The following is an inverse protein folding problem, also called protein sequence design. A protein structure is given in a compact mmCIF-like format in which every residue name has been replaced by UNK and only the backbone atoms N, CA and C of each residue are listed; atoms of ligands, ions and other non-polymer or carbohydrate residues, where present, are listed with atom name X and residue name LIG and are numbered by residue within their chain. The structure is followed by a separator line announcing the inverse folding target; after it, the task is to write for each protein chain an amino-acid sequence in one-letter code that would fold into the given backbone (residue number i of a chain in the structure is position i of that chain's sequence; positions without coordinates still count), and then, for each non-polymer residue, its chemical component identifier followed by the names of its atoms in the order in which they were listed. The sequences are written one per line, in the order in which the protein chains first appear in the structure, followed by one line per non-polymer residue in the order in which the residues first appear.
data_IF_157961296415
#
_entry.id   IF_157961296415
#
_cell.length_a   1.000
_cell.length_b   1.000
_cell.length_c   1.000
_cell.angle_alpha   90.00
_cell.angle_beta   90.00
_cell.angle_gamma   90.00
#
_symmetry.space_group_name_H-M   'P 1'
#
loop_
_entity.id
_entity.type
_entity.pdbx_description
1 polymer ?
#
# COMPACT_ATOMS: atom_id res chain seq x y z
N UNK A 1 -9.03 1.73 -17.93
CA UNK A 1 -10.69 0.26 -18.42
C UNK A 1 -10.34 -1.03 -18.68
N UNK A 2 -10.69 -1.45 -17.46
CA UNK A 2 -10.85 -3.19 -17.16
C UNK A 2 -12.01 -3.74 -17.64
N UNK A 3 -11.75 -4.67 -18.22
CA UNK A 3 -12.87 -6.12 -18.32
C UNK A 3 -13.59 -6.35 -17.33
N UNK A 4 -14.99 -6.39 -17.44
CA UNK A 4 -15.69 -6.70 -16.30
C UNK A 4 -16.37 -8.02 -15.97
N UNK A 5 -15.38 -9.03 -16.66
CA UNK A 5 -15.59 -10.44 -16.64
C UNK A 5 -14.34 -11.24 -15.96
N UNK A 6 -13.35 -10.39 -16.71
CA UNK A 6 -11.70 -11.15 -16.13
C UNK A 6 -11.37 -10.26 -15.48
N UNK A 7 -11.40 -9.08 -14.87
CA UNK A 7 -10.75 -7.85 -14.27
C UNK A 7 -9.53 -8.04 -15.08
N UNK A 8 -9.38 -7.97 -16.24
CA UNK A 8 -8.13 -8.00 -17.16
C UNK A 8 -7.67 -6.40 -17.14
N UNK A 9 -6.81 -5.86 -17.00
CA UNK A 9 -6.77 -4.25 -17.46
C UNK A 9 -6.72 -3.85 -19.28
N UNK A 10 -7.74 -3.45 -19.78
CA UNK A 10 -7.71 -2.90 -21.06
C UNK A 10 -7.24 -1.72 -21.12
N UNK A 11 -6.70 -0.83 -20.45
CA UNK A 11 -5.79 0.21 -20.71
C UNK A 11 -4.88 0.60 -19.41
N UNK A 12 -2.99 0.73 -20.13
CA UNK A 12 -2.55 0.96 -18.61
C UNK A 12 -2.38 2.53 -17.97
N UNK A 13 -3.29 1.84 -17.04
CA UNK A 13 -2.72 2.84 -15.79
C UNK A 13 -1.52 2.30 -15.54
N UNK A 14 -0.76 3.47 -15.49
CA UNK A 14 0.79 3.35 -15.35
C UNK A 14 1.15 2.25 -13.74
N UNK A 15 2.05 1.41 -13.87
CA UNK A 15 2.18 0.54 -12.57
C UNK A 15 2.55 1.22 -11.51
N UNK A 16 1.96 0.62 -9.93
CA UNK A 16 2.11 1.76 -9.27
C UNK A 16 3.68 1.75 -8.73
N UNK A 17 4.18 2.66 -8.15
CA UNK A 17 5.86 2.63 -7.98
C UNK A 17 5.67 3.24 -6.43
N UNK A 18 6.99 2.14 -5.95
CA UNK A 18 7.26 3.08 -4.56
C UNK A 18 6.65 3.84 -3.99
N UNK A 19 6.19 4.60 -2.76
CA UNK A 19 5.76 5.56 -2.36
C UNK A 19 5.05 6.26 -3.05
N UNK A 20 3.87 5.71 -3.99
CA UNK A 20 2.88 6.56 -4.51
C UNK A 20 1.66 6.02 -3.55
N UNK A 21 0.61 7.23 -3.70
CA UNK A 21 -0.68 7.28 -3.11
C UNK A 21 -1.33 6.65 -4.21
N UNK A 22 -2.31 5.85 -4.00
CA UNK A 22 -3.41 4.54 -4.16
C UNK A 22 -4.63 4.64 -4.15
N UNK A 23 -5.61 5.15 -4.28
CA UNK A 23 -6.57 4.22 -4.36
C UNK A 23 -7.38 2.85 -4.83
N UNK A 24 -7.72 2.23 -3.78
CA UNK A 24 -8.58 1.30 -4.52
C UNK A 24 -9.82 0.74 -3.48
N UNK A 25 -10.25 -0.64 -3.78
CA UNK A 25 -11.09 -1.17 -3.48
C UNK A 25 -11.01 -2.13 -2.52
N UNK A 26 -11.34 -1.55 -1.19
CA UNK A 26 -11.20 -2.68 0.42
C UNK A 26 -11.96 -4.38 -0.07
N UNK A 27 -10.41 -5.66 -0.20
CA UNK A 27 -11.23 -6.45 -0.73
C UNK A 27 -11.59 -7.26 -0.34
N UNK A 28 -12.16 -7.33 1.25
CA UNK A 28 -13.58 -7.61 1.96
C UNK A 28 -14.55 -7.38 1.62
N UNK A 29 -14.65 -5.78 1.66
CA UNK A 29 -15.97 -4.77 1.22
C UNK A 29 -15.70 -4.26 0.31
N UNK A 30 -15.74 -4.55 -1.36
CA UNK A 30 -15.95 -3.60 -2.53
C UNK A 30 -16.44 -2.25 -2.50
N UNK A 31 -17.33 -2.16 -2.02
CA UNK A 31 -18.25 -0.83 -1.97
C UNK A 31 -16.99 0.46 -1.54
N UNK A 32 -15.96 -0.07 -0.52
CA UNK A 32 -15.86 1.04 0.38
C UNK A 32 -14.17 0.86 -0.57
N UNK A 33 -13.68 2.62 -0.88
CA UNK A 33 -12.59 3.41 -1.44
C UNK A 33 -11.73 2.96 -0.01
N UNK A 34 -10.61 2.66 -0.53
CA UNK A 34 -9.53 2.91 0.72
C UNK A 34 -8.04 3.83 -0.21
N UNK A 35 -7.79 5.25 0.59
CA UNK A 35 -6.42 5.21 0.33
C UNK A 35 -5.26 4.84 1.18
N UNK A 36 -4.16 4.52 0.30
CA UNK A 36 -2.83 4.08 1.15
C UNK A 36 -1.59 4.16 0.18
N UNK A 37 -0.84 4.38 0.95
CA UNK A 37 0.65 4.34 0.00
C UNK A 37 1.30 3.29 -0.46
N UNK A 38 1.81 2.95 -1.38
CA UNK A 38 2.62 2.01 -2.28
C UNK A 38 3.59 1.85 -1.08
N UNK A 39 4.12 0.77 -0.01
CA UNK A 39 5.56 0.00 0.73
C UNK A 39 6.06 -0.26 -0.72
N UNK A 40 5.38 -1.71 -0.59
CA UNK A 40 5.87 -3.10 -1.54
C UNK A 40 5.76 -3.20 -2.39
N UNK A 41 6.34 -3.76 -3.47
CA UNK A 41 5.66 -3.97 -5.17
C UNK A 41 6.23 -5.84 -5.14
N UNK A 42 5.77 -6.26 -6.11
CA UNK A 42 5.82 -7.53 -6.49
C UNK A 42 7.28 -8.01 -6.11
N UNK A 43 7.38 -9.25 -5.51
CA UNK A 43 9.18 -9.38 -5.36
C UNK A 43 9.89 -8.93 -3.96
N UNK A 44 9.17 -8.06 -3.34
CA UNK A 44 9.71 -7.68 -1.73
C UNK A 44 9.51 -8.21 -1.11
N UNK A 45 10.48 -8.03 0.28
CA UNK A 45 9.94 -8.52 1.86
C UNK A 45 9.86 -7.37 2.18
N UNK A 46 8.43 -7.07 3.03
CA UNK A 46 8.30 -5.66 3.68
C UNK A 46 8.42 -5.93 5.15
N UNK A 47 9.23 -5.77 6.15
CA UNK A 47 9.25 -5.99 7.78
C UNK A 47 8.67 -4.96 8.39
N UNK A 48 7.87 -4.79 9.33
CA UNK A 48 7.51 -3.91 10.20
C UNK A 48 7.92 -4.38 11.60
N UNK A 49 8.14 -3.58 12.44
CA UNK A 49 8.24 -4.11 13.76
C UNK A 49 7.42 -3.23 14.94
N UNK A 50 7.22 -3.77 15.91
CA UNK A 50 6.59 -3.34 17.06
C UNK A 50 6.71 -1.60 17.33
N UNK A 51 8.37 -1.22 17.91
CA UNK A 51 8.85 -0.02 17.56
C UNK A 51 8.09 0.77 16.14
N UNK A 52 7.57 0.77 15.36
CA UNK A 52 7.20 1.23 14.26
C UNK A 52 8.14 1.40 13.27
N UNK A 53 9.06 0.39 12.87
CA UNK A 53 10.02 0.50 12.45
C UNK A 53 9.58 -0.35 11.09
N UNK A 54 9.99 0.46 9.53
CA UNK A 54 9.67 -0.27 8.29
C UNK A 54 11.00 -0.74 7.71
N UNK A 55 11.51 -1.36 7.14
CA UNK A 55 12.48 -1.71 6.20
C UNK A 55 12.27 -2.71 5.36
N UNK A 56 12.68 -2.27 3.79
CA UNK A 56 12.49 -3.29 2.48
C UNK A 56 13.67 -3.60 2.30
N UNK A 57 13.43 -5.00 1.85
CA UNK A 57 14.39 -6.23 1.15
C UNK A 57 13.93 -6.45 -0.11
N UNK A 58 15.04 -5.55 -1.64
CA UNK A 58 14.06 -5.11 -2.99
C UNK A 58 14.63 -6.87 -3.66
N UNK A 59 14.05 -7.14 -3.86
CA UNK A 59 14.17 -9.19 -5.31
C UNK A 59 15.35 -8.63 -5.42
N UNK A 60 16.55 -9.16 -4.97
CA UNK A 60 17.94 -9.49 -5.16
C UNK A 60 19.13 -8.40 -4.51
N UNK A 61 18.72 -8.34 -3.27
CA UNK A 61 19.09 -7.83 -2.20
C UNK A 61 19.24 -8.14 -0.95
N UNK A 62 20.18 -8.33 -0.45
CA UNK A 62 20.38 -9.45 0.94
C UNK A 62 20.02 -8.86 1.86
N UNK A 63 20.19 -7.49 2.10
CA UNK A 63 19.74 -6.75 3.24
C UNK A 63 19.01 -5.75 2.84
N UNK A 64 18.06 -5.54 4.70
CA UNK A 64 16.75 -5.07 4.42
C UNK A 64 17.04 -3.50 4.52
N UNK A 65 16.77 -2.55 3.88
CA UNK A 65 16.79 -0.94 4.02
C UNK A 65 15.76 -0.48 4.76
N UNK A 66 16.15 0.24 5.49
CA UNK A 66 14.90 1.21 6.65
C UNK A 66 14.72 2.29 5.79
N UNK A 67 13.39 2.07 5.84
CA UNK A 67 12.38 3.41 5.62
C UNK A 67 12.35 4.59 6.50
N UNK A 68 12.47 5.64 6.45
CA UNK A 68 12.31 6.98 6.95
C UNK A 68 10.67 6.91 6.93
N UNK A 69 10.01 6.84 8.18
CA UNK A 69 9.03 7.67 8.18
C UNK A 69 8.59 9.02 8.35
N UNK A 70 8.69 9.69 7.21
CA UNK A 70 8.54 11.18 7.42
C UNK A 70 7.11 11.69 7.62
N UNK A 71 6.83 12.81 8.33
CA UNK A 71 5.66 13.02 8.58
C UNK A 71 4.33 11.71 8.67
N UNK A 72 4.72 11.48 10.07
CA UNK A 72 3.98 10.25 10.53
C UNK A 72 3.27 11.28 10.98
N UNK A 73 1.53 11.65 11.05
CA UNK A 73 0.44 12.65 11.86
C UNK A 73 -0.65 11.47 12.06
N UNK A 74 -0.77 11.46 13.30
CA UNK A 74 -1.81 10.46 13.57
C UNK A 74 -3.26 11.10 13.02
N UNK A 75 -3.84 9.89 12.12
CA UNK A 75 -5.07 10.42 11.41
C UNK A 75 -6.39 10.50 12.52
N UNK A 76 -6.81 12.02 12.20
CA UNK A 76 -8.10 12.55 13.05
C UNK A 76 -9.17 11.22 12.62
N UNK A 77 -8.95 11.07 11.56
CA UNK A 77 -10.37 10.33 10.88
C UNK A 77 -10.88 8.98 11.33
N UNK A 78 -11.95 8.46 11.72
CA UNK A 78 -12.43 7.70 12.39
C UNK A 78 -13.40 7.08 11.64
N UNK A 79 -13.43 5.61 11.49
CA UNK A 79 -14.88 4.86 10.48
C UNK A 79 -15.20 4.06 11.51
N UNK A 80 -16.47 3.86 11.91
CA UNK A 80 -17.53 3.32 13.24
C UNK A 80 -15.96 3.04 14.27
N UNK A 81 -15.62 3.99 14.52
CA UNK A 81 -14.71 3.65 15.95
C UNK A 81 -13.44 3.67 15.64
N UNK A 82 -12.81 2.66 14.36
CA UNK A 82 -11.85 2.44 14.29
C UNK A 82 -11.00 3.66 13.49
N UNK A 83 -9.67 3.67 13.86
CA UNK A 83 -8.58 4.96 13.38
C UNK A 83 -8.67 4.53 11.66
N UNK A 84 -9.14 5.39 11.06
CA UNK A 84 -8.46 5.13 9.62
C UNK A 84 -7.07 5.98 9.46
N UNK A 85 -5.97 5.00 10.03
CA UNK A 85 -4.62 5.09 9.77
C UNK A 85 -3.94 4.34 8.24
#
# INVERSE_FOLDING_TARGET
LKDPVWRTQLVETGKPERGDIVVFKYPPQPSVDYIKRVVGLPGDIVRYSGDKQLCIQSQGESSCKPVKLSNVEESQFKSNGIPMI
#
